data_IF_904226112162
#
_entry.id   IF_904226112162
#
_cell.length_a   1.000
_cell.length_b   1.000
_cell.length_c   1.000
_cell.angle_alpha   90.00
_cell.angle_beta   90.00
_cell.angle_gamma   90.00
#
_symmetry.space_group_name_H-M   'P 1'
#
loop_
_entity.id
_entity.type
_entity.pdbx_description
1 polymer ?
#
# COMPACT_ATOMS: atom_id res chain seq x y z
N UNK A 1 9.94 44.83 13.95
CA UNK A 1 11.50 44.05 13.86
C UNK A 1 10.96 42.92 13.34
N UNK A 2 11.39 43.32 11.50
CA UNK A 2 11.14 42.29 10.63
C UNK A 2 12.61 41.71 10.57
N UNK A 3 12.53 40.20 10.93
CA UNK A 3 14.08 39.41 10.67
C UNK A 3 14.70 39.28 9.58
N UNK A 4 15.32 39.73 9.13
CA UNK A 4 15.97 39.50 7.71
C UNK A 4 16.64 37.68 7.64
N UNK A 5 16.16 37.06 6.52
CA UNK A 5 15.81 36.00 6.85
C UNK A 5 17.48 36.03 5.68
N UNK A 6 18.55 35.98 6.23
CA UNK A 6 19.65 36.22 5.93
C UNK A 6 19.84 34.92 4.77
N UNK A 7 19.92 34.83 3.47
CA UNK A 7 20.06 34.22 1.81
C UNK A 7 20.81 33.40 2.60
N UNK A 8 20.96 32.50 2.98
CA UNK A 8 22.06 31.21 3.14
C UNK A 8 22.64 30.75 1.84
N UNK A 9 21.63 30.84 1.31
CA UNK A 9 21.74 30.09 -0.45
C UNK A 9 21.91 31.40 -1.60
N UNK A 10 22.39 32.21 -0.70
CA UNK A 10 22.55 33.35 -2.30
C UNK A 10 23.94 33.22 -3.02
N UNK A 11 24.89 32.70 -2.43
CA UNK A 11 25.84 32.65 -2.69
C UNK A 11 26.88 31.24 -3.12
N UNK A 12 25.92 30.37 -2.89
CA UNK A 12 26.26 28.80 -3.06
C UNK A 12 26.07 28.49 -4.74
N UNK A 13 27.19 27.40 -5.08
CA UNK A 13 26.95 26.86 -6.45
C UNK A 13 26.10 26.24 -6.80
N UNK A 14 25.85 26.38 -8.06
CA UNK A 14 24.23 25.85 -8.11
C UNK A 14 24.53 24.85 -8.45
N UNK A 15 23.28 23.53 -7.64
CA UNK A 15 23.24 22.07 -7.75
C UNK A 15 22.90 21.17 -8.64
N UNK A 16 23.52 20.59 -8.89
CA UNK A 16 23.59 19.41 -10.15
C UNK A 16 22.61 18.34 -10.19
N UNK A 17 21.70 18.33 -10.64
CA UNK A 17 21.29 16.50 -10.27
C UNK A 17 21.11 15.61 -11.42
N UNK A 18 21.53 14.11 -11.91
CA UNK A 18 21.67 13.89 -12.94
C UNK A 18 21.34 12.43 -12.36
N UNK A 19 20.43 11.22 -13.30
CA UNK A 19 20.47 10.04 -13.35
C UNK A 19 21.73 8.92 -14.01
N UNK A 20 22.23 8.27 -13.73
CA UNK A 20 22.77 7.06 -14.75
C UNK A 20 22.15 6.38 -14.28
N UNK A 21 21.85 6.00 -15.77
CA UNK A 21 21.32 4.19 -15.82
C UNK A 21 22.68 3.39 -16.45
N UNK A 22 22.90 1.82 -15.64
CA UNK A 22 23.61 1.44 -15.57
C UNK A 22 23.27 -0.35 -16.45
N UNK A 23 22.15 -0.17 -16.65
CA UNK A 23 21.25 -1.24 -17.23
C UNK A 23 20.67 -1.81 -16.25
N UNK A 24 20.07 -3.17 -16.55
CA UNK A 24 19.62 -3.58 -15.96
C UNK A 24 18.67 -3.39 -14.54
N UNK A 25 17.84 -2.92 -14.17
CA UNK A 25 17.17 -1.91 -14.04
C UNK A 25 17.92 -1.70 -12.83
N UNK A 26 19.25 -0.82 -12.81
CA UNK A 26 19.75 -0.24 -11.86
C UNK A 26 20.20 1.16 -12.12
N UNK A 27 20.07 1.99 -11.35
CA UNK A 27 20.32 3.52 -11.52
C UNK A 27 21.24 4.03 -10.40
N UNK A 28 21.82 5.22 -10.59
CA UNK A 28 22.81 6.00 -10.11
C UNK A 28 21.96 7.62 -9.67
N UNK A 29 21.37 7.82 -8.96
CA UNK A 29 21.09 9.51 -8.96
C UNK A 29 22.17 9.67 -8.23
N UNK A 30 22.87 11.24 -8.97
CA UNK A 30 23.89 12.13 -8.51
C UNK A 30 23.09 13.36 -7.87
N UNK A 31 23.69 13.71 -7.02
CA UNK A 31 23.31 15.48 -6.20
C UNK A 31 24.22 16.06 -5.82
N UNK A 32 24.76 17.02 -6.44
CA UNK A 32 26.33 17.87 -6.03
C UNK A 32 25.92 19.06 -7.10
N UNK A 33 27.01 20.16 -6.09
CA UNK A 33 27.34 19.99 -4.86
C UNK A 33 26.51 20.60 -4.06
N UNK A 34 26.51 20.20 -2.48
CA UNK A 34 25.44 20.04 -1.96
C UNK A 34 26.69 20.47 -0.42
N UNK A 35 25.31 21.40 0.96
CA UNK A 35 26.40 22.21 1.43
C UNK A 35 26.97 20.83 2.07
N UNK A 36 28.01 21.07 3.29
CA UNK A 36 28.16 19.68 4.18
C UNK A 36 27.22 19.45 5.11
N UNK A 37 26.97 18.06 5.35
CA UNK A 37 26.38 17.51 6.20
C UNK A 37 24.77 17.41 5.29
N UNK A 38 24.63 17.92 4.19
CA UNK A 38 23.15 17.93 3.46
C UNK A 38 22.99 16.76 2.71
N UNK A 39 23.93 16.19 2.21
CA UNK A 39 24.55 14.51 1.11
C UNK A 39 23.22 13.70 2.75
N UNK A 40 24.04 13.42 3.67
CA UNK A 40 23.10 12.44 4.48
C UNK A 40 21.49 13.03 4.85
N UNK A 41 21.28 14.54 4.83
CA UNK A 41 19.98 14.64 5.06
C UNK A 41 18.94 14.15 4.25
N UNK A 42 19.20 14.76 2.77
CA UNK A 42 18.23 14.58 1.54
C UNK A 42 18.53 13.23 1.90
N UNK A 43 20.00 12.16 1.41
CA UNK A 43 19.80 10.60 0.98
C UNK A 43 19.17 10.17 1.96
N UNK A 44 19.19 10.16 3.35
CA UNK A 44 18.31 9.12 4.13
C UNK A 44 16.80 9.57 3.75
N UNK A 45 16.39 10.84 3.61
CA UNK A 45 14.92 11.22 3.15
C UNK A 45 14.45 10.32 1.95
N UNK A 46 14.98 10.90 0.76
CA UNK A 46 15.08 9.83 -0.27
C UNK A 46 15.30 8.77 0.02
N UNK A 47 16.04 7.93 0.48
CA UNK A 47 16.25 6.45 0.36
C UNK A 47 14.80 5.82 1.04
N UNK A 48 14.40 6.29 2.30
CA UNK A 48 13.15 6.14 2.97
C UNK A 48 11.96 5.91 1.44
N UNK A 49 11.79 6.87 1.49
CA UNK A 49 10.61 7.17 0.30
C UNK A 49 10.83 6.20 -0.78
N UNK A 50 11.48 6.36 -1.54
CA UNK A 50 12.27 5.19 -2.72
C UNK A 50 11.79 3.60 -2.48
N UNK A 51 11.82 3.07 -0.83
CA UNK A 51 11.59 2.18 -0.37
C UNK A 51 10.39 1.66 -0.16
N UNK A 52 9.69 2.80 0.37
CA UNK A 52 8.22 2.59 1.16
C UNK A 52 6.74 3.34 0.62
N UNK A 53 7.51 4.01 -0.10
CA UNK A 53 6.20 5.39 -0.55
C UNK A 53 5.95 5.26 -2.11
N UNK A 54 6.95 4.72 -2.69
CA UNK A 54 6.01 4.26 -4.48
C UNK A 54 5.41 3.49 -4.33
N UNK A 55 3.80 3.67 -4.91
CA UNK A 55 3.16 2.98 -5.32
C UNK A 55 3.54 1.65 -6.55
N UNK A 56 3.00 0.39 -6.46
CA UNK A 56 2.98 -0.40 -7.40
C UNK A 56 2.34 -1.59 -7.45
N UNK A 57 2.56 -3.09 -7.63
CA UNK A 57 1.82 -3.70 -8.63
C UNK A 57 2.49 -5.32 -7.11
N UNK A 58 1.15 -6.20 -6.71
CA UNK A 58 1.71 -7.11 -6.15
C UNK A 58 0.46 -8.36 -6.20
N UNK A 59 0.91 -9.42 -6.57
CA UNK A 59 0.01 -10.65 -6.42
C UNK A 59 -0.64 -10.42 -4.68
N UNK A 60 -1.70 -10.36 -4.79
CA UNK A 60 -2.33 -11.07 -3.09
C UNK A 60 -3.37 -11.81 -3.03
N UNK A 61 -3.52 -12.50 -4.23
CA UNK A 61 -4.32 -13.57 -4.58
C UNK A 61 -3.82 -14.84 -5.58
N UNK A 62 -3.90 -16.30 -5.00
CA UNK A 62 -3.40 -16.95 -5.98
C UNK A 62 -4.76 -18.50 -5.98
N UNK A 63 -5.28 -18.82 -6.81
CA UNK A 63 -6.05 -19.68 -7.02
C UNK A 63 -5.26 -20.89 -7.76
N UNK A 64 -5.15 -21.93 -7.88
CA UNK A 64 -4.09 -23.02 -8.45
C UNK A 64 -5.51 -24.19 -8.40
N UNK A 65 -5.87 -24.71 -9.45
CA UNK A 65 -6.63 -25.83 -9.96
C UNK A 65 -8.36 -25.93 -8.73
N UNK A 66 -8.53 -26.73 -8.21
CA UNK A 66 -9.00 -27.41 -7.23
C UNK A 66 -8.24 -26.87 -5.85
N UNK A 67 -7.21 -26.64 -5.41
CA UNK A 67 -6.56 -26.87 -4.17
C UNK A 67 -7.29 -25.77 -3.25
N UNK A 68 -7.80 -26.33 -2.08
CA UNK A 68 -8.17 -25.36 -0.90
C UNK A 68 -6.79 -25.09 0.10
N UNK A 69 -5.57 -25.25 0.17
CA UNK A 69 -5.02 -24.89 0.78
C UNK A 69 -3.43 -24.64 0.36
N UNK A 70 -1.98 -24.59 0.83
CA UNK A 70 -0.99 -24.11 0.31
C UNK A 70 0.22 -25.49 0.16
N UNK A 71 -0.58 -26.25 0.94
CA UNK A 71 0.71 -27.55 1.32
C UNK A 71 -0.02 -28.93 0.82
N UNK A 72 -0.67 -28.82 -0.57
CA UNK A 72 -0.76 -29.85 -1.35
C UNK A 72 -0.16 -29.61 -2.58
N UNK A 73 -0.14 -31.46 -2.67
CA UNK A 73 0.74 -31.30 -3.86
C UNK A 73 -0.67 -31.36 -5.01
N UNK A 74 0.28 -31.18 -6.24
CA UNK A 74 -0.97 -31.03 -7.07
C UNK A 74 0.14 -32.01 -8.28
N UNK A 75 -1.23 -33.02 -8.50
CA UNK A 75 -1.02 -34.25 -9.59
C UNK A 75 -0.41 -33.94 -10.82
N UNK A 76 1.21 -34.43 -10.57
CA UNK A 76 1.72 -34.21 -12.04
C UNK A 76 2.27 -32.81 -12.41
N UNK A 77 2.26 -32.24 -11.80
CA UNK A 77 3.59 -31.08 -11.36
C UNK A 77 4.28 -31.82 -10.84
N UNK A 78 5.87 -30.96 -10.83
CA UNK A 78 6.95 -31.42 -9.41
C UNK A 78 6.94 -30.49 -8.84
N UNK A 79 6.99 -29.38 -8.76
CA UNK A 79 6.63 -28.13 -7.67
C UNK A 79 5.13 -28.47 -6.75
N UNK A 80 5.66 -28.22 -5.06
CA UNK A 80 4.27 -28.17 -4.64
C UNK A 80 3.01 -26.72 -4.52
N UNK A 81 2.19 -26.80 -3.84
CA UNK A 81 1.37 -25.50 -4.20
C UNK A 81 1.97 -24.33 -3.30
N UNK A 82 2.81 -24.35 -1.89
CA UNK A 82 3.87 -23.47 -1.88
C UNK A 82 4.74 -23.44 -2.31
N UNK A 83 5.63 -23.75 -3.43
CA UNK A 83 6.84 -23.55 -3.99
C UNK A 83 6.36 -22.47 -5.41
N UNK A 84 4.93 -23.01 -5.80
CA UNK A 84 4.34 -22.39 -6.71
C UNK A 84 3.81 -20.75 -6.51
N UNK A 85 3.43 -21.02 -5.19
CA UNK A 85 2.51 -19.40 -4.53
C UNK A 85 3.87 -18.88 -4.56
N UNK A 86 5.60 -19.35 -3.99
CA UNK A 86 6.29 -18.34 -3.60
C UNK A 86 7.92 -17.79 -4.90
N UNK A 87 7.05 -18.69 -6.01
CA UNK A 87 7.77 -18.44 -7.70
C UNK A 87 6.83 -17.29 -8.00
N UNK A 88 5.25 -17.67 -7.83
CA UNK A 88 4.46 -16.42 -8.37
C UNK A 88 4.76 -15.30 -7.62
N UNK A 89 4.66 -14.78 -6.09
CA UNK A 89 5.16 -13.77 -5.16
C UNK A 89 6.39 -13.05 -5.94
N UNK A 90 7.08 -13.54 -6.79
CA UNK A 90 8.08 -12.68 -7.92
C UNK A 90 7.55 -12.38 -9.14
N UNK A 91 6.18 -12.29 -9.40
CA UNK A 91 5.36 -12.02 -10.65
C UNK A 91 5.77 -10.25 -10.94
N UNK A 92 6.23 -9.38 -11.30
CA UNK A 92 6.29 -8.54 -11.65
C UNK A 92 5.48 -7.96 -13.09
N UNK A 93 4.45 -7.16 -12.42
CA UNK A 93 2.95 -6.90 -13.40
C UNK A 93 3.22 -5.47 -13.57
N UNK A 94 2.96 -4.81 -14.49
CA UNK A 94 2.98 -3.14 -14.76
C UNK A 94 1.49 -2.86 -14.99
N UNK A 95 0.14 -2.34 -14.15
CA UNK A 95 -1.21 -2.29 -14.74
C UNK A 95 -1.32 -1.19 -15.39
N UNK A 96 -1.25 -0.91 -16.89
CA UNK A 96 -1.49 0.39 -17.67
C UNK A 96 -2.88 1.39 -17.88
N UNK A 97 -4.17 0.53 -17.35
CA UNK A 97 -5.16 1.23 -17.12
C UNK A 97 -6.04 2.07 -15.92
N UNK A 98 -4.67 1.52 -15.42
CA UNK A 98 -5.61 2.44 -13.77
C UNK A 98 -6.37 1.85 -13.28
N UNK A 99 -6.67 0.48 -13.21
CA UNK A 99 -7.48 -0.27 -12.59
C UNK A 99 -6.96 -1.02 -11.17
N UNK A 100 -7.16 -0.93 -10.08
CA UNK A 100 -6.66 -1.19 -8.63
C UNK A 100 -6.13 -2.41 -8.54
N UNK A 101 -7.28 -3.47 -9.27
CA UNK A 101 -7.13 -4.90 -9.22
C UNK A 101 -7.21 -5.40 -10.77
N UNK A 102 -6.41 -6.60 -10.70
CA UNK A 102 -6.65 -7.34 -12.32
C UNK A 102 -6.48 -8.75 -12.41
N UNK A 103 -6.75 -9.83 -12.76
CA UNK A 103 -6.88 -11.04 -12.90
C UNK A 103 -6.13 -11.48 -13.85
N UNK A 104 -5.29 -12.03 -13.73
CA UNK A 104 -4.30 -13.03 -14.85
C UNK A 104 -4.49 -14.53 -14.44
N UNK A 105 -4.68 -14.90 -16.26
CA UNK A 105 -5.56 -16.72 -15.96
C UNK A 105 -4.11 -17.27 -16.79
N UNK A 106 -3.86 -18.46 -16.29
CA UNK A 106 -2.43 -19.04 -17.08
C UNK A 106 -3.06 -20.67 -17.32
N UNK A 107 -3.33 -21.13 -18.74
CA UNK A 107 -4.00 -22.36 -18.65
C UNK A 107 -3.00 -23.51 -19.79
N UNK A 108 -2.20 -24.19 -18.91
CA UNK A 108 -1.54 -25.10 -19.26
C UNK A 108 -1.21 -26.58 -19.49
N UNK A 109 -1.41 -27.20 -20.30
CA UNK A 109 -1.26 -28.72 -20.97
C UNK A 109 -0.21 -29.03 -21.93
N UNK A 110 1.22 -28.95 -21.36
CA UNK A 110 2.28 -29.21 -21.72
C UNK A 110 2.84 -30.06 -20.59
N UNK A 111 3.60 -30.70 -21.34
CA UNK A 111 5.27 -31.40 -20.39
C UNK A 111 6.44 -30.38 -20.19
N UNK A 112 6.93 -30.30 -19.50
CA UNK A 112 8.09 -29.01 -19.32
C UNK A 112 7.77 -28.25 -18.65
N UNK A 113 9.33 -26.55 -18.71
CA UNK A 113 8.48 -25.95 -17.66
C UNK A 113 7.54 -24.93 -17.98
N UNK A 114 6.87 -24.22 -17.24
CA UNK A 114 5.86 -23.39 -17.11
C UNK A 114 6.67 -21.97 -16.35
N UNK A 115 6.36 -20.82 -17.37
CA UNK A 115 6.74 -19.47 -17.39
C UNK A 115 5.74 -18.26 -17.56
N UNK A 116 6.16 -17.39 -16.61
CA UNK A 116 5.28 -16.21 -16.43
C UNK A 116 4.37 -15.77 -18.12
N UNK A 117 5.63 -15.96 -19.02
CA UNK A 117 5.26 -16.04 -20.48
C UNK A 117 3.88 -16.61 -21.22
N UNK A 118 3.69 -17.55 -20.25
CA UNK A 118 2.34 -18.61 -20.61
C UNK A 118 1.07 -18.03 -19.88
N UNK A 119 1.22 -16.91 -19.69
CA UNK A 119 0.03 -16.27 -18.98
C UNK A 119 -0.72 -15.32 -19.94
N UNK A 120 -2.28 -15.62 -20.07
CA UNK A 120 -3.03 -15.30 -20.69
C UNK A 120 -3.25 -13.51 -20.72
N UNK A 121 -2.64 -12.88 -21.26
CA UNK A 121 -2.71 -11.57 -21.05
C UNK A 121 -3.29 -10.45 -21.70
N UNK A 122 -4.10 -9.55 -21.77
CA UNK A 122 -4.37 -8.57 -22.87
C UNK A 122 -3.12 -6.88 -22.39
N UNK A 123 -2.39 -7.39 -23.19
CA UNK A 123 -1.06 -5.72 -23.56
C UNK A 123 -2.12 -4.77 -23.64
N UNK A 124 -3.06 -4.38 -23.80
CA UNK A 124 -3.61 -3.01 -23.67
C UNK A 124 -3.73 -2.45 -22.03
N UNK A 125 -3.60 -3.78 -20.92
CA UNK A 125 -4.11 -3.65 -20.27
C UNK A 125 -2.94 -3.90 -18.74
N UNK A 126 -2.31 -4.79 -19.17
CA UNK A 126 -1.12 -5.41 -18.82
C UNK A 126 0.01 -5.73 -19.24
N UNK A 127 1.24 -5.39 -18.56
CA UNK A 127 2.72 -5.93 -19.15
C UNK A 127 3.27 -6.93 -17.81
N UNK A 128 3.38 -7.96 -18.56
CA UNK A 128 4.67 -9.10 -17.18
C UNK A 128 5.79 -8.45 -17.95
N UNK A 129 6.92 -7.82 -16.68
CA UNK A 129 8.31 -7.41 -16.93
C UNK A 129 9.43 -8.72 -17.26
N UNK A 130 8.95 -9.33 -16.16
CA UNK A 130 9.81 -10.86 -16.22
C UNK A 130 8.99 -11.74 -16.93
N UNK A 131 9.03 -12.23 -17.80
CA UNK A 131 8.24 -13.21 -18.49
C UNK A 131 9.02 -15.05 -18.34
N UNK A 132 10.33 -14.24 -17.97
CA UNK A 132 11.09 -15.26 -18.30
C UNK A 132 10.85 -16.12 -16.48
N UNK A 133 10.76 -15.73 -15.57
CA UNK A 133 10.10 -16.14 -14.37
C UNK A 133 9.48 -17.59 -14.45
N UNK A 134 10.36 -18.50 -13.71
CA UNK A 134 9.54 -19.95 -13.46
C UNK A 134 8.59 -20.06 -12.72
N UNK A 135 7.49 -20.72 -13.06
CA UNK A 135 6.36 -20.77 -12.16
C UNK A 135 6.22 -22.24 -11.68
N UNK A 136 6.22 -23.42 -12.24
CA UNK A 136 6.62 -24.35 -11.95
C UNK A 136 6.96 -25.48 -13.14
N UNK A 137 7.42 -26.39 -13.02
CA UNK A 137 7.45 -27.82 -13.95
C UNK A 137 6.11 -28.97 -13.93
N UNK A 138 6.02 -29.36 -15.14
CA UNK A 138 4.62 -30.41 -15.55
C UNK A 138 5.72 -31.49 -16.11
N UNK A 139 5.25 -32.61 -15.11
CA UNK A 139 6.41 -33.98 -15.54
C UNK A 139 5.66 -34.43 -16.36
N UNK A 140 4.24 -34.23 -16.40
CA UNK A 140 3.17 -35.36 -17.39
C UNK A 140 2.42 -34.41 -18.25
N UNK A 141 1.56 -35.05 -19.18
CA UNK A 141 0.44 -34.63 -20.14
C UNK A 141 -0.54 -34.01 -18.93
N UNK A 142 -0.61 -33.27 -17.64
CA UNK A 142 -1.72 -32.99 -17.00
C UNK A 142 -1.80 -31.48 -17.16
N UNK A 143 -3.00 -31.47 -17.08
CA UNK A 143 -3.60 -29.78 -17.27
C UNK A 143 -3.22 -28.66 -15.69
N UNK A 144 -2.50 -27.69 -15.72
CA UNK A 144 -2.68 -26.89 -14.85
C UNK A 144 -3.46 -25.31 -14.95
N UNK A 145 -4.45 -25.24 -14.19
CA UNK A 145 -4.94 -23.71 -14.53
C UNK A 145 -4.44 -23.08 -12.99
N UNK A 146 -3.92 -21.78 -13.39
CA UNK A 146 -3.84 -20.81 -12.06
C UNK A 146 -4.13 -19.22 -12.54
N UNK A 147 -5.32 -18.82 -11.79
CA UNK A 147 -5.63 -17.85 -11.71
C UNK A 147 -4.73 -16.83 -10.70
N UNK A 148 -4.20 -15.91 -11.11
CA UNK A 148 -3.74 -14.78 -10.35
C UNK A 148 -4.36 -13.27 -9.87
N UNK A 149 -4.47 -13.29 -8.47
CA UNK A 149 -5.25 -11.38 -8.17
C UNK A 149 -3.98 -10.52 -8.33
N UNK A 150 -3.72 -9.03 -9.20
CA UNK A 150 -2.70 -8.30 -8.80
C UNK A 150 -3.21 -7.33 -8.47
N UNK A 151 -3.05 -6.39 -7.76
CA UNK A 151 -3.12 -5.33 -7.16
C UNK A 151 -2.53 -3.98 -6.97
N UNK A 152 -2.87 -3.12 -7.24
CA UNK A 152 -2.06 -2.10 -6.77
C UNK A 152 -2.38 -2.01 -5.34
N UNK A 153 -0.95 -0.98 -4.67
CA UNK A 153 -0.49 -0.82 -3.29
C UNK A 153 0.22 -0.12 -2.73
N UNK A 154 0.64 0.20 -1.43
CA UNK A 154 1.54 1.12 -1.10
C UNK A 154 2.32 0.19 0.22
N UNK A 155 3.89 0.09 0.31
CA UNK A 155 4.43 -0.70 0.98
C UNK A 155 3.91 -2.48 1.09
N UNK A 156 3.96 -3.08 2.00
CA UNK A 156 3.87 -4.28 2.51
C UNK A 156 2.44 -4.42 3.21
N UNK A 157 1.89 -5.45 2.54
CA UNK A 157 0.23 -5.96 3.28
C UNK A 157 0.24 -7.51 3.46
N UNK A 158 0.06 -7.38 4.80
CA UNK A 158 -0.07 -8.94 5.82
C UNK A 158 -1.25 -9.52 5.42
N UNK A 159 -0.98 -11.32 4.98
CA UNK A 159 -2.79 -11.46 4.57
C UNK A 159 -3.42 -10.97 6.19
N UNK A 160 -3.28 -11.20 7.00
CA UNK A 160 -4.29 -10.80 7.78
C UNK A 160 -5.36 -9.76 7.93
N UNK A 161 -4.59 -8.49 6.78
CA UNK A 161 -5.23 -7.53 6.26
C UNK A 161 -5.81 -7.34 5.24
N UNK A 162 -5.64 -8.07 4.70
CA UNK A 162 -6.31 -8.94 3.43
C UNK A 162 -7.47 -9.40 3.33
N UNK A 163 -7.67 -10.26 4.52
CA UNK A 163 -8.61 -11.25 5.17
C UNK A 163 -10.37 -9.81 5.11
N UNK A 164 -9.73 -8.88 6.24
CA UNK A 164 -10.89 -8.11 6.77
C UNK A 164 -11.46 -7.64 5.27
N UNK A 165 -11.34 -7.33 4.40
CA UNK A 165 -11.45 -6.82 2.89
C UNK A 165 -13.05 -7.29 2.28
N UNK A 166 -12.55 -8.72 2.22
CA UNK A 166 -13.02 -9.30 1.27
C UNK A 166 -13.75 -11.01 1.68
N UNK A 167 -14.83 -11.08 1.42
CA UNK A 167 -15.87 -12.43 1.20
C UNK A 167 -14.79 -13.36 0.02
N UNK A 168 -14.10 -14.32 1.71
CA UNK A 168 -13.06 -14.94 0.34
C UNK A 168 -13.44 -16.48 -0.07
N UNK A 169 -13.68 -16.84 -1.19
CA UNK A 169 -13.77 -18.04 -1.79
C UNK A 169 -12.73 -18.81 -0.92
N UNK A 170 -13.00 -19.98 -0.44
CA UNK A 170 -12.37 -21.12 0.22
C UNK A 170 -11.34 -21.63 -0.36
N UNK A 171 -10.86 -21.51 -2.18
CA UNK A 171 -10.05 -21.60 -3.06
C UNK A 171 -9.20 -21.15 -2.97
N UNK A 172 -9.41 -19.94 -2.57
CA UNK A 172 -8.26 -18.83 -2.85
C UNK A 172 -6.96 -18.94 -1.62
N UNK A 173 -5.82 -19.11 -2.48
CA UNK A 173 -4.74 -18.68 -1.43
C UNK A 173 -4.37 -17.35 -1.52
N UNK A 174 -4.19 -16.83 -0.08
CA UNK A 174 -3.63 -15.37 0.16
C UNK A 174 -2.44 -15.74 0.41
N UNK A 175 -1.68 -14.21 -0.33
CA UNK A 175 0.06 -13.82 0.08
C UNK A 175 -0.22 -12.74 0.02
N UNK A 176 1.07 -12.79 1.46
CA UNK A 176 1.28 -11.50 1.73
C UNK A 176 2.03 -10.63 0.53
N UNK A 177 1.27 -9.10 0.35
CA UNK A 177 1.86 -8.62 -1.05
C UNK A 177 2.95 -7.22 -0.47
N UNK A 178 4.57 -7.37 -1.26
CA UNK A 178 5.26 -6.45 -0.91
C UNK A 178 4.72 -5.36 -2.22
N UNK A 179 4.37 -4.61 -2.09
CA UNK A 179 3.81 -3.62 -3.59
C UNK A 179 5.47 -2.33 -3.98
N UNK A 180 6.53 -2.61 -3.28
CA UNK A 180 7.99 -1.80 -3.98
C UNK A 180 8.14 -1.91 -5.06
N UNK A 181 7.86 -1.14 -5.95
CA UNK A 181 8.82 -1.22 -7.25
C UNK A 181 10.72 -1.36 -7.06
N UNK A 182 10.85 -0.47 -5.75
CA UNK A 182 12.37 -0.25 -5.83
C UNK A 182 12.69 -1.50 -4.63
N UNK A 183 13.85 -2.31 -5.21
CA UNK A 183 14.30 -3.47 -4.68
C UNK A 183 15.62 -3.25 -3.53
N UNK A 184 15.86 -2.29 -3.68
CA UNK A 184 17.33 -2.10 -3.17
C UNK A 184 17.71 -0.29 -3.24
N UNK A 185 18.29 -0.03 -2.45
CA UNK A 185 18.61 1.51 -1.84
C UNK A 185 20.29 1.55 -1.55
N UNK A 186 21.03 2.09 -2.06
CA UNK A 186 22.38 2.59 -0.84
C UNK A 186 22.62 3.68 -1.42
N UNK A 187 23.36 4.52 -0.46
CA UNK A 187 23.53 5.79 -0.87
C UNK A 187 24.88 6.09 0.02
N UNK A 188 25.74 7.21 -1.09
CA UNK A 188 27.27 7.27 -0.83
C UNK A 188 27.41 8.65 -0.35
N UNK A 189 28.06 9.44 0.65
CA UNK A 189 28.06 11.38 0.22
C UNK A 189 29.74 10.97 0.41
N UNK A 190 30.70 12.01 -0.41
CA UNK A 190 31.61 11.69 -0.70
C UNK A 190 32.01 13.34 -0.87
N UNK A 191 33.67 14.03 -0.53
CA UNK A 191 33.73 15.50 -0.22
C UNK A 191 33.21 15.89 -2.26
N UNK A 192 32.88 16.66 -2.20
CA UNK A 192 33.20 17.52 -4.18
C UNK A 192 34.15 18.96 -3.86
N UNK A 193 34.55 19.40 -4.52
CA UNK A 193 36.00 20.21 -4.51
C UNK A 193 34.99 21.41 -6.05
N UNK A 194 34.72 22.20 -5.36
CA UNK A 194 33.93 23.90 -6.46
C UNK A 194 34.81 25.20 -6.12
N UNK A 195 35.84 25.23 -6.91
CA UNK A 195 36.91 26.25 -6.58
C UNK A 195 37.82 26.08 -5.53
N UNK A 196 37.80 27.12 -4.60
CA UNK A 196 38.41 26.53 -4.00
C UNK A 196 38.05 25.75 -2.47
N UNK A 197 36.94 25.62 -2.43
CA UNK A 197 36.14 24.99 -1.72
C UNK A 197 36.35 23.22 -1.66
N UNK A 198 36.70 22.63 -0.46
CA UNK A 198 37.07 21.12 -0.56
C UNK A 198 35.93 20.48 -0.44
N UNK A 199 35.26 21.26 0.65
CA UNK A 199 34.13 19.84 1.50
C UNK A 199 32.61 20.24 1.33
N UNK A 200 32.42 20.27 -0.24
CA UNK A 200 30.85 20.05 -0.57
C UNK A 200 30.74 18.77 -0.50
N UNK A 201 29.84 18.40 -0.43
CA UNK A 201 29.21 16.88 -0.15
C UNK A 201 28.87 16.46 -0.99
N UNK A 202 28.98 15.30 -2.58
CA UNK A 202 28.66 14.68 -3.41
C UNK A 202 27.72 13.62 -3.08
N UNK A 203 26.15 13.67 -2.84
CA UNK A 203 25.17 12.33 -2.79
C UNK A 203 25.34 11.52 -4.11
N UNK A 204 25.66 10.12 -3.66
CA UNK A 204 25.14 9.26 -4.77
C UNK A 204 24.36 8.34 -4.05
N UNK A 205 22.80 8.07 -4.54
CA UNK A 205 22.06 7.18 -4.30
C UNK A 205 22.20 5.85 -5.35
N UNK A 206 22.20 4.94 -4.80
CA UNK A 206 22.32 3.68 -5.68
C UNK A 206 20.80 3.01 -5.70
N UNK A 207 19.81 2.34 -6.70
CA UNK A 207 19.05 1.57 -6.58
C UNK A 207 18.47 1.00 -7.76
N UNK A 208 17.94 -0.06 -7.52
CA UNK A 208 17.37 -0.72 -8.31
C UNK A 208 15.49 -1.12 -8.45
N UNK A 209 15.13 -1.12 -9.75
CA UNK A 209 13.94 -1.01 -9.98
C UNK A 209 13.65 -2.78 -10.15
N UNK A 210 12.09 -3.19 -10.28
CA UNK A 210 11.88 -4.54 -11.07
C UNK A 210 11.40 -4.27 -12.22
N UNK A 211 11.48 -3.42 -12.86
CA UNK A 211 10.95 -2.74 -13.64
C UNK A 211 10.10 -2.37 -14.44
N UNK A 212 8.84 -2.42 -13.13
CA UNK A 212 7.55 -1.73 -13.47
C UNK A 212 7.57 -0.26 -13.40
N UNK A 213 8.24 0.57 -12.92
CA UNK A 213 9.00 2.22 -13.33
C UNK A 213 9.72 1.85 -13.23
N UNK A 214 10.06 3.30 -13.97
CA UNK A 214 11.80 3.51 -14.52
C UNK A 214 12.35 4.51 -13.37
N UNK A 215 13.67 4.47 -13.64
CA UNK A 215 14.45 5.02 -12.13
C UNK A 215 14.09 6.45 -12.82
N UNK A 216 13.28 7.29 -13.68
CA UNK A 216 13.20 8.69 -13.48
C UNK A 216 11.79 8.80 -12.76
N UNK A 217 10.65 7.97 -13.27
CA UNK A 217 9.95 8.26 -12.57
C UNK A 217 9.82 8.07 -10.68
N UNK A 218 10.71 6.98 -10.60
CA UNK A 218 10.78 6.76 -9.35
C UNK A 218 11.40 7.93 -8.37
N UNK A 219 12.22 8.38 -9.07
CA UNK A 219 13.38 9.52 -8.70
C UNK A 219 12.40 10.99 -8.09
N UNK A 220 11.67 11.23 -9.43
CA UNK A 220 10.48 12.14 -9.60
C UNK A 220 9.58 12.06 -8.33
N UNK A 221 8.88 10.81 -8.23
CA UNK A 221 8.16 11.10 -7.78
C UNK A 221 8.50 11.35 -6.56
N UNK A 222 9.65 10.55 -5.86
CA UNK A 222 10.43 10.63 -4.48
C UNK A 222 10.80 12.17 -4.12
N UNK A 223 11.12 12.66 -5.03
CA UNK A 223 11.60 14.41 -5.13
C UNK A 223 9.93 15.38 -4.53
N UNK A 224 9.14 14.71 -5.46
CA UNK A 224 7.62 15.55 -5.15
C UNK A 224 7.27 15.37 -4.28
N UNK A 225 6.90 14.49 -3.37
CA UNK A 225 6.74 13.71 -2.16
C UNK A 225 6.96 14.54 -1.47
N UNK A 226 8.68 14.50 -0.91
CA UNK A 226 9.31 15.21 -0.04
C UNK A 226 8.79 16.56 -0.18
N UNK A 227 9.32 17.16 -1.70
CA UNK A 227 8.06 18.74 -1.53
C UNK A 227 7.03 19.37 -0.85
N UNK A 228 6.06 18.40 -1.27
CA UNK A 228 4.25 17.94 -0.77
C UNK A 228 4.30 18.09 0.71
N UNK A 229 5.13 16.96 1.14
CA UNK A 229 5.18 17.02 2.84
C UNK A 229 5.62 18.29 3.29
N UNK A 230 7.09 18.88 3.18
CA UNK A 230 7.50 19.91 3.80
C UNK A 230 6.34 20.84 3.36
N UNK A 231 5.95 21.28 2.32
CA UNK A 231 4.97 22.10 1.95
C UNK A 231 3.62 22.40 3.18
N UNK A 232 3.48 21.65 3.23
CA UNK A 232 1.95 21.04 4.12
C UNK A 232 3.08 21.19 5.92
N UNK A 233 3.90 20.68 5.37
CA UNK A 233 3.92 20.80 7.28
C UNK A 233 4.30 22.66 7.67
N UNK A 234 5.24 23.45 6.43
CA UNK A 234 5.23 24.55 6.41
C UNK A 234 3.76 25.44 6.61
N UNK A 235 2.78 25.34 5.74
CA UNK A 235 1.57 25.62 5.79
C UNK A 235 0.37 25.28 7.05
N UNK A 236 0.75 24.37 7.46
CA UNK A 236 0.46 23.93 9.17
C UNK A 236 1.26 24.82 10.81
N UNK A 237 2.34 24.75 9.90
CA UNK A 237 3.40 25.66 11.06
C UNK A 237 2.51 27.07 11.62
N UNK A 238 2.02 27.05 12.92
CA UNK A 238 1.51 28.57 13.85
C UNK A 238 0.18 28.37 13.59
N UNK A 239 -0.12 27.63 13.02
CA UNK A 239 -1.92 27.33 12.87
C UNK A 239 -2.47 26.28 14.60
N UNK A 240 -2.50 26.37 15.41
CA UNK A 240 -2.88 25.85 16.39
C UNK A 240 -3.69 25.44 15.91
N UNK A 241 -4.30 24.08 16.32
CA UNK A 241 -5.08 23.31 15.59
C UNK A 241 -6.58 23.79 16.64
N UNK A 242 -7.19 24.59 15.88
CA UNK A 242 -8.60 25.26 15.93
C UNK A 242 -9.36 24.20 16.45
N UNK A 243 -10.03 23.40 17.52
CA UNK A 243 -10.39 22.53 17.88
C UNK A 243 -10.20 21.24 16.77
N UNK A 244 -9.77 19.94 17.38
CA UNK A 244 -9.81 19.32 15.99
C UNK A 244 -11.13 18.86 15.65
N UNK A 245 -11.61 19.60 14.47
CA UNK A 245 -12.89 18.74 13.88
C UNK A 245 -12.43 17.82 13.51
N UNK A 246 -12.53 16.69 14.34
CA UNK A 246 -12.55 15.54 13.65
C UNK A 246 -13.44 15.25 12.84
N UNK A 247 -13.34 15.09 11.56
CA UNK A 247 -13.50 14.22 10.68
C UNK A 247 -12.57 13.34 10.78
N UNK A 248 -12.21 12.52 11.96
CA UNK A 248 -11.86 11.40 11.64
C UNK A 248 -12.58 10.72 11.08
N UNK A 249 -11.70 10.23 10.41
CA UNK A 249 -12.68 9.14 9.28
C UNK A 249 -13.54 8.33 9.70
N UNK A 250 -14.93 8.68 9.19
CA UNK A 250 -16.00 8.14 10.19
C UNK A 250 -15.80 6.60 10.40
N UNK A 251 -15.19 6.34 11.35
CA UNK A 251 -15.82 5.16 12.13
C UNK A 251 -17.06 5.23 11.76
N UNK A 252 -17.32 4.23 10.92
CA UNK A 252 -19.23 3.50 11.00
C UNK A 252 -19.53 3.41 11.90
N UNK A 253 -19.47 3.95 12.86
CA UNK A 253 -20.87 3.79 14.46
C UNK A 253 -21.87 3.06 13.53
N UNK A 254 -22.12 1.86 13.74
CA UNK A 254 -23.31 1.26 13.21
C UNK A 254 -24.59 2.63 13.66
N UNK A 255 -25.64 2.67 12.75
CA UNK A 255 -26.73 3.28 13.70
C UNK A 255 -27.68 2.35 14.08
N UNK A 256 -28.24 2.75 14.57
CA UNK A 256 -29.12 2.15 15.80
C UNK A 256 -29.95 0.82 14.77
N UNK A 257 -30.58 1.60 13.86
CA UNK A 257 -31.33 1.04 12.58
C UNK A 257 -30.77 -0.09 12.32
N UNK A 258 -30.00 -0.81 11.87
CA UNK A 258 -28.81 -1.78 11.33
C UNK A 258 -28.20 -2.57 12.18
N UNK A 259 -28.23 -2.43 13.40
CA UNK A 259 -27.60 -3.67 14.22
C UNK A 259 -27.76 -3.99 15.46
N UNK A 260 -29.26 -3.46 15.47
CA UNK A 260 -30.32 -3.95 17.13
C UNK A 260 -31.92 -4.44 16.47
N UNK A 261 -31.76 -5.59 17.16
CA UNK A 261 -33.06 -6.82 17.50
C UNK A 261 -34.04 -5.46 18.62
N UNK A 262 -33.96 -4.68 18.42
CA UNK A 262 -35.26 -4.11 18.94
C UNK A 262 -36.68 -3.98 18.66
N UNK A 263 -37.84 -3.39 19.15
CA UNK A 263 -39.00 -3.42 18.52
C UNK A 263 -38.87 -1.77 17.55
N UNK A 264 -39.03 -2.15 16.72
CA UNK A 264 -39.59 -0.76 15.41
C UNK A 264 -40.24 0.47 16.36
N UNK A 265 -41.15 0.64 17.67
CA UNK A 265 -41.35 1.78 18.33
C UNK A 265 -40.43 2.07 18.83
N UNK A 266 -39.80 1.36 19.50
CA UNK A 266 -38.38 1.97 20.23
C UNK A 266 -37.33 2.90 19.31
N UNK A 267 -36.87 2.29 18.17
CA UNK A 267 -36.03 3.23 17.34
C UNK A 267 -36.92 4.04 16.84
N UNK A 268 -37.94 4.17 16.55
CA UNK A 268 -38.76 5.54 16.18
C UNK A 268 -38.51 6.90 17.26
N UNK A 269 -38.58 6.29 18.35
CA UNK A 269 -38.59 7.42 20.01
C UNK A 269 -37.14 7.59 20.19
N UNK A 270 -36.25 6.60 20.29
CA UNK A 270 -34.80 7.26 20.12
C UNK A 270 -34.03 7.91 18.91
N UNK A 271 -35.07 7.73 17.61
CA UNK A 271 -34.43 8.71 16.90
C UNK A 271 -34.91 10.20 16.91
N UNK A 272 -36.43 10.12 17.44
CA UNK A 272 -37.11 11.25 17.54
C UNK A 272 -36.75 12.54 18.81
N UNK A 273 -35.56 11.13 19.75
CA UNK A 273 -34.95 12.13 20.87
C UNK A 273 -32.91 12.58 20.39
N UNK A 274 -33.20 12.39 18.83
CA UNK A 274 -31.51 12.61 18.83
C UNK A 274 -30.67 11.47 19.23
N UNK A 275 -30.84 10.26 19.39
CA UNK A 275 -30.06 9.16 19.42
C UNK A 275 -30.30 8.15 18.80
N UNK A 276 -29.10 8.31 17.81
CA UNK A 276 -28.95 7.82 16.15
C UNK A 276 -27.57 6.28 16.41
N UNK A 277 -26.73 6.79 17.54
CA UNK A 277 -25.77 5.72 17.89
C UNK A 277 -25.77 5.00 18.99
N UNK A 278 -25.43 3.75 19.12
CA UNK A 278 -24.93 3.03 20.46
C UNK A 278 -24.47 3.77 21.30
N UNK A 279 -23.41 4.65 20.85
CA UNK A 279 -22.59 5.37 22.31
C UNK A 279 -23.21 6.36 22.67
N UNK A 280 -23.74 6.71 21.92
CA UNK A 280 -25.32 7.78 22.31
C UNK A 280 -26.20 7.25 23.18
N UNK A 281 -26.75 6.40 23.13
CA UNK A 281 -27.52 5.71 24.04
C UNK A 281 -27.17 5.13 25.21
N UNK A 282 -25.33 4.64 25.51
CA UNK A 282 -24.76 4.11 26.69
C UNK A 282 -24.54 5.77 27.34
N UNK A 283 -24.25 6.86 26.84
CA UNK A 283 -23.65 7.88 27.38
C UNK A 283 -25.14 8.14 28.29
N UNK A 284 -26.24 8.21 27.51
CA UNK A 284 -27.43 8.68 28.24
C UNK A 284 -28.81 7.53 28.83
N UNK A 285 -27.66 6.33 29.36
CA UNK A 285 -28.33 5.80 29.66
C UNK A 285 -29.12 5.53 30.97
N UNK A 286 -28.87 6.55 31.65
CA UNK A 286 -28.87 7.21 33.02
C UNK A 286 -30.14 8.17 33.23
N UNK A 287 -30.33 9.00 32.18
CA UNK A 287 -31.38 9.71 31.70
C UNK A 287 -32.52 9.57 30.89
N UNK A 288 -33.02 8.02 30.27
CA UNK A 288 -33.70 7.32 29.48
C UNK A 288 -35.38 8.07 30.33
N UNK A 289 -35.29 7.64 31.09
CA UNK A 289 -36.61 8.01 32.26
C UNK A 289 -37.29 9.59 31.67
N UNK A 290 -35.95 10.62 31.32
CA UNK A 290 -36.95 12.06 31.15
C UNK A 290 -37.15 11.87 29.87
N UNK A 291 -36.82 11.02 28.84
CA UNK A 291 -37.51 11.10 27.33
C UNK A 291 -38.58 10.90 27.31
N UNK A 292 -39.49 11.95 25.94
CA UNK A 292 -40.52 11.60 25.67
C UNK A 292 -41.30 10.49 25.01
N UNK A 293 -42.26 10.04 25.64
CA UNK A 293 -42.46 8.67 25.06
C UNK A 293 -41.27 7.45 25.02
N UNK A 294 -41.24 7.05 26.51
CA UNK A 294 -40.89 5.99 26.58
C UNK A 294 -41.51 5.29 28.10
N UNK A 295 -41.55 3.92 27.86
CA UNK A 295 -42.18 3.59 28.86
C UNK A 295 -41.39 2.40 29.76
N UNK A 296 -41.56 2.13 31.10
CA UNK A 296 -40.74 1.54 32.22
C UNK A 296 -40.06 0.29 31.22
N UNK A 297 -41.45 -0.42 30.50
CA UNK A 297 -40.83 -1.62 29.71
C UNK A 297 -40.07 -1.67 28.71
N UNK A 298 -39.93 -0.48 27.82
CA UNK A 298 -38.49 -0.10 26.97
C UNK A 298 -37.34 -0.10 27.50
N UNK A 299 -37.37 1.09 28.88
CA UNK A 299 -36.39 1.37 29.47
C UNK A 299 -35.69 -0.04 29.94
N UNK A 300 -36.22 -0.95 30.32
CA UNK A 300 -36.19 -2.87 30.66
C UNK A 300 -35.38 -3.15 29.76
N UNK A 301 -36.07 -2.84 28.49
CA UNK A 301 -35.21 -3.98 26.72
C UNK A 301 -34.15 -2.94 27.05
N UNK A 302 -33.95 -1.80 26.60
CA UNK A 302 -32.95 -0.94 26.13
C UNK A 302 -31.37 -1.66 27.32
N UNK A 303 -31.79 -1.53 28.75
CA UNK A 303 -31.36 -2.00 29.32
C UNK A 303 -30.43 -3.65 29.79
N UNK A 304 -31.60 -4.31 29.18
CA UNK A 304 -31.20 -5.42 28.87
C UNK A 304 -30.24 -6.14 27.93
N UNK A 305 -30.33 -4.93 26.56
CA UNK A 305 -29.97 -5.12 25.18
C UNK A 305 -28.39 -4.53 25.71
N UNK A 306 -28.24 -3.37 26.43
CA UNK A 306 -26.80 -2.97 26.46
C UNK A 306 -25.96 -3.99 27.82
N UNK A 307 -26.71 -4.71 28.56
CA UNK A 307 -25.90 -5.49 29.11
C UNK A 307 -25.59 -7.13 28.55
N UNK A 308 -25.54 -6.65 27.24
CA UNK A 308 -25.79 -8.29 25.65
C UNK A 308 -24.50 -7.18 25.31
N UNK A 309 -24.34 -6.09 25.31
CA UNK A 309 -23.01 -5.80 24.40
C UNK A 309 -21.77 -5.78 25.25
#
# INVERSE_FOLDING_TARGET
>A
MTASHTNIVSNEPPIKSYLIDRGSEAFTLVIEPLIPGFGQTIGNALRRILLSSIPGTAVTRIKINDITHEYQAIGGVVEDALDIVLNLKNLHVKILNGEEKITLSLKVKKQGPVTAADFEVDSRKVEIMNPELHICTLDKESEVKIEVEVSRGLNYLPVEKIDLASNINPQNILVDALFSPVTNVSLTVEDTRVGDITNYDKLSINFNTNGTITGEEAVEFAMNLIIDLFQKAKNSFGSLPSEVNTEVAAVIVPEISTVIDLPKKILSILSKNQINTITELQSRSEDLDQLAGIDEKMIKSIHTYLSTL
#
